data_IF_757273942559
#
_entry.id   IF_757273942559
#
_cell.length_a   1.000
_cell.length_b   1.000
_cell.length_c   1.000
_cell.angle_alpha   90.00
_cell.angle_beta   90.00
_cell.angle_gamma   90.00
#
_symmetry.space_group_name_H-M   'P 1'
#
loop_
_entity.id
_entity.type
_entity.pdbx_description
1 polymer ?
#
# COMPACT_ATOMS: atom_id res chain seq x y z
N UNK A 1 -35.57 34.51 -2.58
CA UNK A 1 -34.58 35.37 -1.69
C UNK A 1 -33.81 33.90 -1.48
N UNK A 2 -33.10 33.01 -2.50
CA UNK A 2 -32.29 32.09 -2.07
C UNK A 2 -30.53 32.32 -1.55
N UNK A 3 -30.84 32.06 -0.55
CA UNK A 3 -28.98 32.48 0.02
C UNK A 3 -28.46 31.44 0.14
N UNK A 4 -27.43 30.86 -0.98
CA UNK A 4 -26.57 29.70 -0.85
C UNK A 4 -25.54 30.05 0.17
N UNK A 5 -25.83 29.33 1.31
CA UNK A 5 -24.43 29.08 1.99
C UNK A 5 -23.53 28.22 1.54
N UNK A 6 -22.24 28.97 0.82
CA UNK A 6 -20.95 28.10 0.30
C UNK A 6 -20.47 27.76 1.50
N UNK A 7 -19.60 26.57 1.69
CA UNK A 7 -19.26 25.61 3.09
C UNK A 7 -17.74 25.84 2.53
N UNK A 8 -16.89 26.42 3.22
CA UNK A 8 -15.38 26.76 3.10
C UNK A 8 -14.91 25.59 3.71
N UNK A 9 -14.80 24.51 2.52
CA UNK A 9 -13.70 23.56 2.35
C UNK A 9 -13.02 23.31 2.68
N UNK A 10 -12.14 24.47 3.91
CA UNK A 10 -10.40 24.89 3.53
C UNK A 10 -9.54 24.22 4.78
N UNK A 11 -10.17 23.56 5.59
CA UNK A 11 -9.57 23.20 7.60
C UNK A 11 -9.66 21.59 7.42
N UNK A 12 -9.41 20.48 6.40
CA UNK A 12 -9.12 19.29 6.76
C UNK A 12 -7.81 18.74 6.71
N UNK A 13 -6.77 19.68 6.25
CA UNK A 13 -5.05 19.08 6.30
C UNK A 13 -4.28 19.57 7.83
N UNK A 14 -5.17 19.93 8.34
CA UNK A 14 -4.21 19.91 9.69
C UNK A 14 -4.68 19.34 11.19
N UNK A 15 -4.56 17.80 11.19
CA UNK A 15 -5.24 17.13 12.33
C UNK A 15 -4.52 17.63 13.39
N UNK A 16 -5.49 18.32 14.07
CA UNK A 16 -5.29 18.58 15.62
C UNK A 16 -5.43 16.89 16.08
N UNK A 17 -4.37 16.34 16.53
CA UNK A 17 -3.84 15.83 17.78
C UNK A 17 -3.86 16.14 19.01
N UNK A 18 -5.00 16.11 19.75
CA UNK A 18 -5.13 16.06 21.01
C UNK A 18 -3.78 15.78 21.72
N UNK A 19 -2.89 16.40 22.04
CA UNK A 19 -1.42 16.28 22.45
C UNK A 19 -1.89 15.86 24.20
N UNK A 20 -2.00 14.30 24.54
CA UNK A 20 -1.50 13.87 25.49
C UNK A 20 0.14 14.13 26.32
N UNK A 21 0.17 15.10 26.80
CA UNK A 21 1.65 15.12 27.21
C UNK A 21 2.18 14.38 27.87
N UNK A 22 2.95 13.33 27.21
CA UNK A 22 4.41 12.52 28.16
C UNK A 22 5.03 13.18 27.89
N UNK A 23 5.69 14.01 28.81
CA UNK A 23 6.92 14.36 28.91
C UNK A 23 7.91 13.03 28.99
N UNK A 24 8.16 12.37 28.01
CA UNK A 24 9.29 11.44 27.73
C UNK A 24 10.18 12.08 27.15
N UNK A 25 11.29 11.85 27.30
CA UNK A 25 12.71 12.60 26.59
C UNK A 25 13.09 11.88 25.11
N UNK A 26 12.46 12.20 23.79
CA UNK A 26 12.74 11.69 22.43
C UNK A 26 13.93 12.70 21.97
N UNK A 27 14.90 11.21 22.55
CA UNK A 27 15.96 10.85 21.41
C UNK A 27 15.45 10.81 20.01
N UNK A 28 15.36 12.00 19.17
CA UNK A 28 15.03 11.72 17.47
C UNK A 28 15.98 11.16 17.10
N UNK A 29 16.38 9.97 16.94
CA UNK A 29 17.38 8.99 16.23
C UNK A 29 16.70 9.29 14.76
N UNK A 30 17.41 10.51 13.95
CA UNK A 30 17.10 10.54 13.06
C UNK A 30 18.39 9.48 11.96
N UNK A 31 17.76 8.90 10.54
CA UNK A 31 18.57 8.37 10.16
C UNK A 31 19.51 8.65 9.74
N UNK A 32 20.69 8.22 9.82
CA UNK A 32 22.48 8.69 10.04
C UNK A 32 22.63 9.03 8.52
N UNK A 33 22.35 9.18 7.49
CA UNK A 33 22.87 9.61 5.88
C UNK A 33 21.51 10.30 5.42
N UNK A 34 20.38 11.46 5.86
CA UNK A 34 20.23 12.22 4.96
C UNK A 34 18.98 13.08 5.78
N UNK A 35 19.29 14.29 5.18
CA UNK A 35 18.11 15.27 5.04
C UNK A 35 17.14 14.75 4.85
N UNK A 36 15.56 15.27 4.91
CA UNK A 36 14.49 14.97 4.06
C UNK A 36 14.41 15.11 2.62
N UNK A 37 15.16 16.24 2.57
CA UNK A 37 15.55 16.77 0.96
C UNK A 37 16.17 15.75 0.17
N UNK A 38 17.45 15.09 1.21
CA UNK A 38 17.95 14.20 0.44
C UNK A 38 17.47 12.50 -0.44
N UNK A 39 16.37 12.29 0.91
CA UNK A 39 15.27 11.00 0.64
C UNK A 39 14.56 11.57 -0.85
N UNK A 40 14.11 12.77 -0.84
CA UNK A 40 13.42 13.04 -1.74
C UNK A 40 14.18 12.83 -3.12
N UNK A 41 15.39 13.29 -2.98
CA UNK A 41 16.10 13.67 -4.57
C UNK A 41 16.50 12.11 -4.87
N UNK A 42 16.36 11.78 -3.71
CA UNK A 42 16.63 9.95 -4.09
C UNK A 42 15.54 9.36 -5.06
N UNK A 43 14.50 9.54 -4.04
CA UNK A 43 13.07 9.33 -4.56
C UNK A 43 12.71 9.69 -6.19
N UNK A 44 12.73 11.06 -6.40
CA UNK A 44 12.74 11.48 -7.49
C UNK A 44 13.61 10.99 -8.84
N UNK A 45 14.87 10.55 -8.48
CA UNK A 45 15.54 10.00 -9.38
C UNK A 45 15.07 8.29 -9.67
N UNK A 46 14.51 8.10 -8.77
CA UNK A 46 14.32 6.43 -9.44
C UNK A 46 12.70 7.09 -9.41
N UNK A 47 11.89 7.87 -9.84
CA UNK A 47 10.85 7.82 -10.55
C UNK A 47 11.25 8.63 -11.63
N UNK A 48 12.00 9.33 -11.83
CA UNK A 48 12.20 9.91 -13.27
C UNK A 48 12.72 8.55 -14.04
N UNK A 49 13.78 8.13 -13.69
CA UNK A 49 14.64 6.72 -14.31
C UNK A 49 13.34 5.85 -14.81
N UNK A 50 12.21 5.46 -13.87
CA UNK A 50 11.50 4.52 -14.55
C UNK A 50 10.88 4.80 -15.43
N UNK A 51 10.17 6.26 -15.11
CA UNK A 51 9.28 6.95 -16.22
C UNK A 51 9.76 7.11 -17.36
N UNK A 52 10.87 7.49 -17.76
CA UNK A 52 11.60 7.61 -19.01
C UNK A 52 11.56 6.32 -19.51
N UNK A 53 11.53 5.28 -18.73
CA UNK A 53 12.35 3.71 -19.47
C UNK A 53 10.86 3.62 -19.67
N UNK A 54 10.15 3.46 -19.18
CA UNK A 54 8.65 3.19 -18.80
C UNK A 54 7.32 4.09 -19.28
N UNK A 55 7.12 5.01 -20.57
CA UNK A 55 6.00 5.69 -20.79
C UNK A 55 4.64 5.12 -21.15
N UNK A 56 3.71 5.96 -19.86
CA UNK A 56 2.64 4.90 -19.66
C UNK A 56 1.68 5.12 -21.30
N UNK A 57 1.59 5.89 -22.50
CA UNK A 57 1.41 5.81 -23.40
C UNK A 57 1.42 3.92 -24.11
N UNK A 58 2.59 3.47 -23.68
CA UNK A 58 3.31 2.43 -24.42
C UNK A 58 2.66 0.83 -23.77
N UNK A 59 2.00 1.41 -22.29
CA UNK A 59 1.65 0.27 -21.51
C UNK A 59 0.22 -0.29 -21.80
N UNK A 60 0.03 -1.76 -21.92
CA UNK A 60 -1.47 -1.77 -22.17
C UNK A 60 -2.42 -2.27 -20.85
N UNK A 61 -1.14 -2.26 -20.11
CA UNK A 61 -2.10 -2.70 -18.29
C UNK A 61 -1.94 -1.54 -17.80
N UNK A 62 -1.85 0.07 -17.87
CA UNK A 62 -1.09 0.63 -17.43
C UNK A 62 -2.01 1.17 -16.27
N UNK A 63 -3.66 0.96 -16.19
CA UNK A 63 -4.78 1.03 -15.59
C UNK A 63 -4.73 -0.40 -14.39
N UNK A 64 -3.93 -1.51 -14.50
CA UNK A 64 -4.09 -2.76 -13.97
C UNK A 64 -3.46 -2.73 -12.19
N UNK A 65 -3.65 -3.29 -11.41
CA UNK A 65 -3.26 -3.03 -9.94
C UNK A 65 -1.14 -2.54 -10.47
N UNK A 66 -0.79 -3.81 -10.99
CA UNK A 66 0.77 -3.71 -10.96
C UNK A 66 1.15 -2.60 -11.39
N UNK A 67 0.42 -1.62 -11.96
CA UNK A 67 0.64 -0.21 -12.80
C UNK A 67 0.31 0.75 -11.90
N UNK A 68 -1.35 0.74 -11.53
CA UNK A 68 -1.52 1.16 -10.82
C UNK A 68 -1.35 1.68 -9.28
N UNK A 69 -0.37 0.49 -8.59
CA UNK A 69 0.54 0.44 -7.41
C UNK A 69 1.93 1.40 -7.58
N UNK A 70 2.21 1.43 -8.83
CA UNK A 70 3.43 2.41 -9.37
C UNK A 70 2.75 4.12 -9.79
N UNK A 71 1.88 4.21 -10.04
CA UNK A 71 0.76 5.91 -9.92
C UNK A 71 0.85 6.09 -8.65
N UNK A 72 -0.22 5.27 -7.52
CA UNK A 72 -0.03 5.20 -6.18
C UNK A 72 1.11 5.67 -5.84
N UNK A 73 2.41 5.29 -6.13
CA UNK A 73 3.54 5.57 -5.42
C UNK A 73 3.91 7.30 -6.16
N UNK A 74 3.62 7.32 -7.31
CA UNK A 74 4.25 8.87 -8.16
C UNK A 74 3.14 9.90 -7.22
N UNK A 75 2.21 9.28 -7.01
CA UNK A 75 0.78 10.28 -6.66
C UNK A 75 1.57 10.69 -5.16
N UNK A 76 2.02 9.79 -4.06
CA UNK A 76 2.58 10.37 -2.98
C UNK A 76 3.84 10.96 -2.75
N UNK A 77 4.52 10.69 -3.97
CA UNK A 77 5.65 11.51 -3.71
C UNK A 77 5.22 12.91 -4.43
N UNK A 78 4.13 12.81 -5.48
CA UNK A 78 3.99 14.30 -6.30
C UNK A 78 3.28 14.96 -5.06
N UNK A 79 2.35 14.59 -4.39
CA UNK A 79 1.78 15.36 -2.89
C UNK A 79 2.74 15.92 -1.84
N UNK A 80 3.68 14.97 -1.63
CA UNK A 80 4.68 15.36 -0.57
C UNK A 80 6.03 16.41 -1.37
N UNK A 81 5.93 16.28 -2.51
CA UNK A 81 7.64 17.14 -3.73
C UNK A 81 6.57 18.77 -3.66
N UNK A 82 7.85 19.66 -3.47
CA UNK A 82 7.11 20.89 -3.74
C UNK A 82 7.03 21.50 -5.13
N UNK A 83 7.53 20.55 -6.07
CA UNK A 83 7.27 20.57 -7.32
C UNK A 83 5.98 19.93 -8.30
N UNK A 84 5.19 20.60 -8.71
CA UNK A 84 4.15 20.18 -8.89
C UNK A 84 4.21 18.88 -10.31
N UNK A 85 5.77 18.40 -10.90
CA UNK A 85 5.80 18.10 -12.14
C UNK A 85 5.09 16.66 -11.80
N UNK A 86 4.99 16.23 -11.05
CA UNK A 86 4.47 14.47 -10.40
C UNK A 86 3.01 14.46 -10.51
N UNK A 87 2.30 15.59 -10.06
CA UNK A 87 1.34 15.85 -9.94
C UNK A 87 0.38 16.17 -11.22
N UNK A 88 1.29 16.71 -12.56
CA UNK A 88 1.16 17.36 -13.97
C UNK A 88 0.60 16.24 -14.43
N UNK A 89 2.19 15.66 -14.36
CA UNK A 89 2.29 14.12 -14.61
C UNK A 89 0.62 13.16 -14.29
N UNK A 90 0.49 13.20 -13.36
CA UNK A 90 -0.41 12.21 -12.99
C UNK A 90 -2.12 12.53 -13.78
N UNK A 91 -1.94 14.21 -13.67
CA UNK A 91 -3.41 15.21 -14.59
C UNK A 91 -3.14 14.37 -15.99
N UNK A 92 -2.49 14.73 -16.65
CA UNK A 92 -2.20 13.94 -18.34
C UNK A 92 -1.99 12.18 -18.47
N UNK A 93 -1.80 11.51 -17.60
CA UNK A 93 -2.16 10.72 -17.42
C UNK A 93 -3.30 10.24 -17.42
N UNK A 94 -4.00 10.52 -16.49
CA UNK A 94 -6.16 10.72 -16.12
C UNK A 94 -6.46 10.90 -17.48
N UNK A 95 -6.30 12.10 -17.83
CA UNK A 95 -6.73 12.38 -19.62
C UNK A 95 -6.50 11.74 -20.28
N UNK A 96 -5.20 11.34 -20.08
CA UNK A 96 -4.90 10.09 -21.55
C UNK A 96 -5.81 8.60 -21.13
N UNK A 97 -5.81 8.43 -20.70
CA UNK A 97 -6.54 7.31 -19.77
C UNK A 97 -8.49 7.86 -19.77
N UNK A 98 -8.96 8.77 -19.81
CA UNK A 98 -9.83 9.10 -19.71
C UNK A 98 -10.06 8.84 -18.00
N UNK A 99 -9.51 8.73 -17.25
CA UNK A 99 -10.05 8.52 -15.88
C UNK A 99 -10.70 7.33 -15.63
N UNK A 100 -10.17 6.58 -16.89
CA UNK A 100 -11.03 4.96 -16.64
C UNK A 100 -9.95 4.46 -15.88
N UNK A 101 -10.59 2.85 -15.78
CA UNK A 101 -10.38 1.82 -14.95
C UNK A 101 -10.03 0.35 -15.75
N UNK A 102 -9.81 -0.53 -15.71
CA UNK A 102 -8.86 -1.81 -16.14
C UNK A 102 -10.40 -2.79 -16.12
N UNK A 103 -10.85 -3.40 -16.78
CA UNK A 103 -11.99 -3.80 -16.83
C UNK A 103 -11.29 -5.50 -17.42
N UNK A 104 -11.22 -6.42 -16.61
CA UNK A 104 -10.73 -7.47 -17.34
C UNK A 104 -11.84 -8.83 -17.41
N UNK A 105 -13.22 -7.85 -17.83
CA UNK A 105 -14.61 -9.05 -17.87
C UNK A 105 -15.17 -8.98 -16.86
N UNK A 106 -14.77 -8.82 -15.45
CA UNK A 106 -15.15 -9.45 -13.85
C UNK A 106 -16.40 -7.70 -13.87
N UNK A 107 -16.09 -7.00 -15.03
CA UNK A 107 -17.20 -5.44 -14.69
C UNK A 107 -16.64 -4.77 -13.03
N UNK A 108 -15.23 -4.49 -13.06
CA UNK A 108 -14.33 -3.99 -11.74
C UNK A 108 -14.79 -4.84 -10.65
N UNK A 109 -15.34 -6.04 -10.81
CA UNK A 109 -15.45 -6.69 -9.15
C UNK A 109 -13.88 -7.26 -8.57
N UNK A 110 -13.37 -7.54 -9.77
CA UNK A 110 -11.78 -7.57 -9.14
C UNK A 110 -11.31 -6.76 -8.33
N UNK A 111 -10.84 -6.94 -7.19
CA UNK A 111 -10.21 -5.64 -6.72
C UNK A 111 -8.56 -5.55 -6.94
N UNK A 112 -7.80 -6.22 -8.22
CA UNK A 112 -7.31 -5.30 -8.90
C UNK A 112 -7.44 -4.28 -10.40
N UNK A 113 -8.81 -4.58 -10.53
CA UNK A 113 -9.74 -3.45 -10.91
C UNK A 113 -9.75 -2.37 -10.65
N UNK A 114 -9.84 -2.46 -9.26
CA UNK A 114 -10.26 -1.15 -8.25
C UNK A 114 -9.10 -0.01 -7.80
N UNK A 115 -7.86 -0.79 -7.96
CA UNK A 115 -6.46 -0.27 -7.28
C UNK A 115 -6.32 0.84 -7.97
N UNK A 116 -6.65 1.30 -9.22
CA UNK A 116 -6.08 2.75 -9.41
C UNK A 116 -7.54 4.11 -8.85
N UNK A 117 -8.36 3.39 -7.89
CA UNK A 117 -8.95 4.49 -7.41
C UNK A 117 -8.67 5.24 -6.36
N UNK A 118 -7.22 4.42 -5.65
CA UNK A 118 -6.63 4.63 -4.96
C UNK A 118 -5.91 6.30 -5.18
N UNK A 119 -5.08 6.10 -6.46
CA UNK A 119 -4.63 7.48 -7.26
C UNK A 119 -5.35 8.44 -7.47
N UNK A 120 -7.03 8.19 -8.04
CA UNK A 120 -7.62 9.47 -8.08
C UNK A 120 -8.15 9.66 -6.85
N UNK A 121 -8.52 9.33 -5.81
CA UNK A 121 -9.10 9.91 -4.94
C UNK A 121 -7.98 10.43 -3.72
N UNK A 122 -6.59 10.28 -4.18
CA UNK A 122 -5.89 10.91 -3.28
C UNK A 122 -5.58 12.16 -4.25
N UNK A 123 -5.52 12.17 -5.21
CA UNK A 123 -5.75 13.44 -6.34
C UNK A 123 -7.01 14.30 -5.84
N UNK A 124 -8.25 13.48 -5.97
CA UNK A 124 -9.28 14.72 -5.26
C UNK A 124 -9.31 15.14 -3.75
N UNK A 125 -9.07 14.25 -3.24
CA UNK A 125 -8.99 14.36 -1.44
C UNK A 125 -7.78 15.85 -1.17
N UNK A 126 -6.93 15.43 -2.24
CA UNK A 126 -5.58 17.20 -2.27
C UNK A 126 -6.26 18.27 -3.21
N UNK A 127 -7.65 18.11 -3.43
CA UNK A 127 -8.18 19.32 -4.14
C UNK A 127 -7.41 19.80 -5.51
N UNK A 128 -6.78 18.50 -5.97
CA UNK A 128 -6.52 18.48 -7.18
C UNK A 128 -7.31 18.72 -8.81
N UNK A 129 -7.96 17.34 -8.58
CA UNK A 129 -9.27 16.93 -9.58
C UNK A 129 -10.59 15.71 -9.28
N UNK A 130 -11.58 15.85 -8.96
CA UNK A 130 -12.50 15.00 -9.24
C UNK A 130 -12.70 14.44 -10.52
N UNK A 131 -12.40 14.72 -11.15
CA UNK A 131 -12.38 13.54 -12.49
C UNK A 131 -12.44 12.50 -12.05
N UNK A 132 -11.36 11.45 -11.66
CA UNK A 132 -11.35 10.43 -11.65
C UNK A 132 -12.05 9.55 -10.89
N UNK A 133 -12.22 9.94 -9.19
CA UNK A 133 -13.33 10.15 -8.21
C UNK A 133 -14.44 10.00 -8.65
N UNK A 134 -15.19 10.74 -9.37
CA UNK A 134 -16.11 10.47 -9.97
C UNK A 134 -16.27 8.99 -11.03
N UNK A 135 -15.88 8.78 -11.64
CA UNK A 135 -15.48 7.05 -12.03
C UNK A 135 -15.78 6.49 -11.29
N UNK A 136 -14.62 6.37 -10.62
CA UNK A 136 -14.18 5.43 -9.24
C UNK A 136 -15.79 5.31 -8.49
N UNK A 137 -16.61 6.52 -7.75
CA UNK A 137 -17.81 6.31 -7.66
C UNK A 137 -18.66 5.46 -8.19
N UNK A 138 -18.47 5.44 -9.41
CA UNK A 138 -19.97 4.36 -9.92
C UNK A 138 -19.67 3.43 -10.28
N UNK A 139 -18.12 2.91 -10.09
CA UNK A 139 -17.85 1.43 -9.99
C UNK A 139 -18.00 0.90 -8.48
N UNK A 140 -17.43 1.66 -7.58
CA UNK A 140 -17.69 1.04 -6.07
C UNK A 140 -19.37 1.35 -5.50
N UNK A 141 -20.17 2.44 -6.18
CA UNK A 141 -21.85 2.61 -6.05
C UNK A 141 -22.22 0.49 -6.24
N UNK A 142 -21.51 0.58 -7.86
CA UNK A 142 -22.15 -0.78 -8.18
C UNK A 142 -21.68 -1.87 -7.12
N UNK A 143 -20.34 -2.10 -6.81
CA UNK A 143 -19.65 -3.06 -5.99
C UNK A 143 -20.53 -3.12 -4.71
N UNK A 144 -20.37 -1.79 -3.82
CA UNK A 144 -20.71 -2.13 -2.58
C UNK A 144 -22.64 -2.09 -2.40
N UNK A 145 -23.18 -0.91 -3.22
CA UNK A 145 -24.79 -1.12 -3.03
C UNK A 145 -26.03 -2.09 -4.12
N UNK A 146 -25.44 -1.68 -5.27
CA UNK A 146 -25.86 -2.65 -6.16
C UNK A 146 -26.62 -3.75 -6.78
N UNK A 147 -25.09 -4.34 -6.58
CA UNK A 147 -24.88 -5.64 -6.55
C UNK A 147 -23.53 -6.43 -5.76
N UNK A 148 -23.66 -6.53 -4.29
CA UNK A 148 -22.75 -6.64 -3.85
C UNK A 148 -22.44 -8.38 -3.84
N UNK A 149 -20.71 -8.58 -3.99
CA UNK A 149 -20.61 -9.97 -3.69
C UNK A 149 -20.30 -10.75 -2.52
N UNK A 150 -21.15 -10.40 -1.32
CA UNK A 150 -20.53 -10.24 0.33
C UNK A 150 -20.98 -11.91 0.60
N UNK A 151 -21.97 -12.51 -0.07
CA UNK A 151 -22.45 -13.72 -0.26
C UNK A 151 -21.57 -14.75 -1.05
N UNK A 152 -20.18 -14.57 -1.94
CA UNK A 152 -19.68 -15.38 -2.55
C UNK A 152 -18.53 -16.08 -1.92
N UNK A 153 -18.03 -17.07 -1.74
CA UNK A 153 -17.05 -17.63 -1.09
C UNK A 153 -16.20 -17.41 -1.23
N UNK A 154 -15.48 -17.39 0.00
CA UNK A 154 -13.45 -16.76 0.25
C UNK A 154 -12.35 -17.80 -0.03
N UNK A 155 -12.85 -19.37 -0.68
CA UNK A 155 -12.37 -20.60 -0.94
C UNK A 155 -11.81 -20.05 -2.63
N UNK A 156 -10.59 -20.07 -2.51
CA UNK A 156 -9.60 -20.18 -3.64
C UNK A 156 -10.45 -21.02 -4.92
N UNK A 157 -10.39 -22.23 -4.81
CA UNK A 157 -11.34 -22.92 -5.33
C UNK A 157 -12.61 -22.68 -5.85
N UNK A 158 -13.35 -21.66 -6.07
CA UNK A 158 -14.14 -21.18 -6.69
C UNK A 158 -13.78 -20.04 -7.59
N UNK A 159 -13.86 -20.33 -8.66
CA UNK A 159 -13.08 -19.59 -9.67
C UNK A 159 -14.19 -17.98 -9.89
N UNK A 160 -14.85 -17.56 -9.53
CA UNK A 160 -15.95 -16.06 -9.23
C UNK A 160 -14.85 -15.48 -8.19
N UNK A 161 -14.58 -14.40 -8.79
CA UNK A 161 -13.07 -13.63 -8.27
C UNK A 161 -13.77 -12.11 -8.20
N UNK A 162 -15.27 -12.19 -7.49
CA UNK A 162 -15.99 -11.24 -7.17
C UNK A 162 -15.74 -10.53 -6.09
N UNK A 163 -15.13 -11.04 -5.18
CA UNK A 163 -15.20 -11.38 -3.81
C UNK A 163 -13.81 -11.07 -3.38
N UNK A 164 -12.87 -10.32 -2.31
CA UNK A 164 -11.64 -10.32 -1.98
C UNK A 164 -10.82 -11.03 -1.70
N UNK A 165 -10.92 -12.17 -1.60
CA UNK A 165 -10.29 -13.88 -1.70
C UNK A 165 -8.88 -14.03 -1.62
N UNK A 166 -8.19 -13.31 -1.44
CA UNK A 166 -6.39 -13.43 -1.49
C UNK A 166 -6.30 -11.63 -0.61
N UNK A 167 -4.72 -12.04 0.04
CA UNK A 167 -3.95 -11.39 0.83
C UNK A 167 -3.96 -10.00 -0.02
N UNK A 168 -3.17 -10.35 -1.09
CA UNK A 168 -3.10 -8.65 -1.75
C UNK A 168 -4.11 -7.75 -2.41
N UNK A 169 -5.45 -8.64 -2.45
CA UNK A 169 -6.82 -7.85 -2.55
C UNK A 169 -6.86 -6.68 -1.44
N UNK A 170 -6.53 -7.13 -0.30
CA UNK A 170 -6.33 -6.26 0.76
C UNK A 170 -5.89 -4.51 1.00
N UNK A 171 -5.10 -4.53 -0.07
CA UNK A 171 -4.53 -3.46 -0.11
C UNK A 171 -5.07 -2.80 -2.01
N UNK A 172 -5.67 -3.44 -2.44
CA UNK A 172 -5.86 -3.78 -3.91
C UNK A 172 -7.39 -2.54 -3.85
N UNK A 173 -8.12 -3.14 -2.97
CA UNK A 173 -9.55 -2.91 -3.35
C UNK A 173 -10.25 -1.68 -1.81
N UNK A 174 -10.20 -2.27 -0.89
CA UNK A 174 -10.68 -1.52 0.77
C UNK A 174 -10.65 -0.30 0.50
N UNK A 175 -8.56 0.18 0.25
CA UNK A 175 -8.52 1.31 0.55
C UNK A 175 -8.43 2.70 -0.42
N UNK A 176 -9.40 2.13 -1.41
CA UNK A 176 -9.99 2.69 -2.62
C UNK A 176 -11.51 3.53 -1.71
N UNK A 177 -12.06 2.00 -1.31
CA UNK A 177 -13.09 2.35 -0.45
C UNK A 177 -13.40 3.39 0.94
N UNK A 178 -11.44 3.31 1.84
CA UNK A 178 -12.12 4.26 3.13
C UNK A 178 -11.64 5.62 2.15
N UNK A 179 -11.04 5.82 1.40
CA UNK A 179 -10.89 7.26 0.98
C UNK A 179 -12.53 7.58 0.10
N UNK A 180 -12.81 6.61 -0.23
CA UNK A 180 -14.61 7.21 -0.87
C UNK A 180 -15.61 8.04 -0.19
N UNK A 181 -15.49 7.14 1.23
CA UNK A 181 -16.10 7.81 2.29
C UNK A 181 -15.72 8.68 2.91
N UNK A 182 -14.39 9.42 2.79
CA UNK A 182 -13.66 10.38 3.28
C UNK A 182 -13.77 11.10 2.10
N UNK A 183 -14.18 11.27 1.29
CA UNK A 183 -13.88 12.06 0.13
C UNK A 183 -15.66 12.89 -0.09
N UNK A 184 -16.66 11.58 0.06
CA UNK A 184 -18.18 11.97 -0.42
C UNK A 184 -18.64 12.49 1.35
N UNK A 185 -17.99 11.80 2.35
CA UNK A 185 -18.35 12.40 4.16
C UNK A 185 -19.55 10.67 3.94
N UNK A 186 -19.79 9.95 3.03
CA UNK A 186 -20.94 8.62 2.96
C UNK A 186 -19.77 7.44 3.84
N UNK A 187 -20.54 7.00 5.62
CA UNK A 187 -19.52 6.28 5.63
C UNK A 187 -19.98 4.76 5.34
N UNK A 188 -21.12 4.53 4.29
CA UNK A 188 -21.16 3.23 4.08
C UNK A 188 -20.32 2.42 3.17
N UNK A 189 -19.65 3.39 2.13
CA UNK A 189 -18.09 2.98 2.04
C UNK A 189 -17.40 2.10 2.82
N UNK A 190 -17.17 2.79 4.13
CA UNK A 190 -16.60 2.44 4.75
C UNK A 190 -16.76 0.78 5.56
N UNK A 191 -17.97 0.96 5.45
CA UNK A 191 -18.82 0.03 6.32
C UNK A 191 -18.55 -1.21 5.44
N UNK A 192 -19.14 -1.00 4.36
CA UNK A 192 -18.74 -2.51 3.25
C UNK A 192 -17.47 -2.59 3.35
N UNK A 193 -16.19 -1.73 3.31
CA UNK A 193 -14.81 -2.33 3.32
C UNK A 193 -14.49 -2.92 4.38
N UNK A 194 -15.01 -2.51 5.75
CA UNK A 194 -14.44 -2.90 6.58
C UNK A 194 -15.13 -4.22 7.09
N UNK A 195 -16.73 -4.84 6.43
CA UNK A 195 -17.07 -6.13 6.52
C UNK A 195 -16.27 -6.82 5.92
N UNK A 196 -16.13 -6.34 4.24
CA UNK A 196 -15.06 -7.42 3.70
C UNK A 196 -14.01 -7.24 4.04
N UNK A 197 -13.16 -6.70 3.95
CA UNK A 197 -11.70 -6.85 4.69
C UNK A 197 -11.12 -7.76 6.05
N UNK A 198 -12.21 -7.49 6.96
CA UNK A 198 -11.90 -8.48 8.04
C UNK A 198 -12.67 -9.86 7.87
N UNK A 199 -13.39 -10.10 6.79
CA UNK A 199 -14.27 -11.25 6.42
C UNK A 199 -12.93 -11.94 5.44
N UNK A 200 -12.15 -11.41 4.94
CA UNK A 200 -10.94 -12.08 4.42
C UNK A 200 -9.81 -12.22 5.08
N UNK A 201 -9.20 -10.86 5.68
CA UNK A 201 -8.56 -11.13 6.82
C UNK A 201 -8.65 -12.09 7.95
N UNK A 202 -9.22 -12.01 8.38
CA UNK A 202 -9.68 -13.62 9.80
C UNK A 202 -9.99 -15.01 8.50
N UNK A 203 -9.95 -15.06 7.37
CA UNK A 203 -10.36 -16.02 6.83
C UNK A 203 -8.80 -16.79 6.60
N UNK A 204 -7.61 -15.39 5.98
CA UNK A 204 -6.46 -15.79 5.69
C UNK A 204 -5.61 -15.79 6.41
N UNK A 205 -5.82 -15.23 7.93
CA UNK A 205 -4.95 -15.02 8.87
C UNK A 205 -4.69 -15.94 9.75
N UNK A 206 -3.03 -16.29 9.53
CA UNK A 206 -2.88 -17.75 10.21
C UNK A 206 -2.46 -17.18 12.35
N UNK A 207 -3.02 -16.95 13.02
CA UNK A 207 -2.96 -15.97 13.85
C UNK A 207 -1.85 -16.81 15.00
N UNK A 208 -0.94 -18.07 14.83
CA UNK A 208 0.10 -18.93 15.73
C UNK A 208 1.18 -17.80 14.96
N UNK A 209 1.69 -17.74 13.49
CA UNK A 209 2.21 -16.97 12.76
C UNK A 209 2.58 -15.37 12.98
N UNK A 210 1.22 -14.92 12.88
CA UNK A 210 0.88 -13.31 12.08
C UNK A 210 0.92 -13.12 11.03
N UNK A 211 0.94 -13.96 10.25
CA UNK A 211 0.78 -13.87 8.61
C UNK A 211 -0.19 -14.40 8.09
N UNK A 212 -0.65 -13.53 7.07
CA UNK A 212 -2.13 -14.24 5.88
C UNK A 212 -1.31 -15.11 4.85
N UNK A 213 -2.23 -16.44 4.49
CA UNK A 213 -1.60 -17.05 3.78
C UNK A 213 -2.21 -15.86 2.25
N UNK A 214 -1.56 -16.72 1.18
CA UNK A 214 -1.97 -16.27 -0.20
C UNK A 214 -3.34 -15.98 -0.07
N UNK A 215 -4.23 -17.24 -0.06
CA UNK A 215 -5.54 -17.53 -0.46
C UNK A 215 -5.49 -18.89 0.37
N UNK A 216 -6.52 -19.36 0.47
CA UNK A 216 -7.14 -20.68 0.72
C UNK A 216 -6.38 -22.14 -0.02
N UNK A 217 -5.64 -21.87 -1.29
CA UNK A 217 -5.06 -23.11 -1.69
C UNK A 217 -3.40 -22.78 -0.94
N UNK A 218 -2.98 -22.42 0.09
CA UNK A 218 -1.87 -22.33 0.52
C UNK A 218 -2.36 -23.24 2.01
N UNK A 219 -3.26 -23.17 2.20
CA UNK A 219 -3.51 -23.91 3.55
C UNK A 219 -2.97 -24.97 3.78
N UNK A 220 -2.25 -25.22 4.28
CA UNK A 220 -1.39 -26.89 4.75
C UNK A 220 -0.86 -27.35 3.97
N UNK A 221 0.30 -26.15 3.30
CA UNK A 221 1.45 -25.91 2.03
C UNK A 221 2.73 -25.71 3.30
N UNK A 222 3.81 -26.71 2.75
CA UNK A 222 4.78 -26.39 3.66
C UNK A 222 5.76 -25.98 2.65
N UNK A 223 6.80 -24.97 3.63
CA UNK A 223 8.00 -24.97 3.32
C UNK A 223 9.04 -25.99 3.26
N UNK A 224 10.56 -26.34 2.39
CA UNK A 224 11.44 -27.16 2.92
C UNK A 224 12.30 -27.52 4.64
N UNK A 225 11.71 -26.50 4.92
CA UNK A 225 12.21 -26.34 6.88
C UNK A 225 10.67 -27.11 7.85
N UNK A 226 9.65 -27.47 7.05
CA UNK A 226 8.41 -27.54 7.46
C UNK A 226 7.44 -26.34 7.88
N UNK A 227 7.77 -25.08 8.21
CA UNK A 227 7.02 -24.17 8.38
C UNK A 227 5.91 -23.93 7.15
N UNK A 228 4.58 -23.09 7.40
CA UNK A 228 3.79 -22.54 6.70
C UNK A 228 4.46 -21.97 5.64
N UNK A 229 4.02 -21.87 4.28
CA UNK A 229 4.15 -20.79 3.08
C UNK A 229 3.34 -19.42 3.34
N UNK A 230 4.71 -19.00 3.47
CA UNK A 230 3.99 -16.93 3.80
C UNK A 230 4.64 -16.50 2.70
N UNK A 231 4.08 -15.72 1.95
CA UNK A 231 4.65 -14.83 0.95
C UNK A 231 4.70 -13.21 1.25
N UNK A 232 5.98 -12.73 1.06
CA UNK A 232 6.69 -11.87 1.74
C UNK A 232 5.70 -10.61 1.20
N UNK A 233 5.26 -10.45 -0.35
CA UNK A 233 5.17 -8.77 -0.84
C UNK A 233 3.20 -9.17 -0.34
N UNK A 234 2.82 -10.57 -0.76
CA UNK A 234 1.72 -10.76 -0.61
C UNK A 234 1.23 -10.11 1.01
N UNK A 235 1.74 -10.62 1.88
CA UNK A 235 2.33 -9.79 3.57
C UNK A 235 2.51 -8.60 3.22
N UNK A 236 3.44 -8.06 2.52
CA UNK A 236 3.65 -6.56 2.47
C UNK A 236 2.32 -5.78 1.83
N UNK A 237 1.83 -5.82 0.98
CA UNK A 237 0.10 -5.67 0.81
C UNK A 237 -0.20 -6.04 1.79
N UNK A 238 -0.56 -6.49 2.69
CA UNK A 238 -1.33 -6.77 3.79
C UNK A 238 -1.35 -5.80 4.97
N UNK A 239 0.42 -5.79 5.13
CA UNK A 239 0.59 -4.40 6.13
C UNK A 239 0.52 -3.23 5.77
N UNK A 240 1.17 -2.85 4.43
CA UNK A 240 1.11 -1.53 3.66
C UNK A 240 -1.20 -0.84 3.56
N UNK A 241 -1.73 -2.03 3.61
CA UNK A 241 -2.76 -1.85 3.31
C UNK A 241 -3.61 -1.26 4.97
N UNK A 242 -3.44 -2.29 6.40
CA UNK A 242 -3.27 -1.50 7.40
C UNK A 242 -3.53 -0.50 7.86
N UNK A 243 -1.69 0.15 7.34
CA UNK A 243 -1.32 1.68 7.75
C UNK A 243 -2.64 2.05 6.51
N UNK A 244 -2.57 1.62 5.43
CA UNK A 244 -4.21 2.57 4.63
C UNK A 244 -5.02 3.22 5.01
N UNK A 245 -5.57 1.91 5.70
CA UNK A 245 -7.01 1.80 6.18
C UNK A 245 -7.22 2.69 7.38
N UNK A 246 -5.87 2.88 8.09
CA UNK A 246 -5.72 3.64 9.26
C UNK A 246 -5.64 5.08 8.67
N UNK A 247 -4.78 5.29 8.30
CA UNK A 247 -4.53 6.87 7.56
C UNK A 247 -5.97 7.52 7.12
N UNK A 248 -6.80 6.97 6.53
CA UNK A 248 -8.36 7.50 5.83
C UNK A 248 -9.10 7.50 7.04
N UNK A 249 -9.45 5.69 7.90
CA UNK A 249 -10.10 5.60 8.58
C UNK A 249 -10.37 7.06 9.91
N UNK A 250 -11.83 7.37 10.12
CA UNK A 250 -11.93 8.30 10.92
C UNK A 250 -11.38 7.61 12.34
N UNK A 251 -10.58 8.56 13.02
CA UNK A 251 -10.56 8.26 14.96
C UNK A 251 -11.79 7.80 15.47
N UNK A 252 -12.94 8.16 15.08
CA UNK A 252 -14.15 7.60 16.29
C UNK A 252 -15.03 6.60 15.33
N UNK A 253 -14.36 5.70 14.06
CA UNK A 253 -15.03 4.61 13.54
C UNK A 253 -14.61 3.34 14.93
N UNK A 254 -16.22 2.99 14.72
CA UNK A 254 -16.12 1.82 15.94
C UNK A 254 -14.98 0.83 15.77
N UNK A 255 -14.92 0.32 13.97
CA UNK A 255 -13.70 -0.74 13.96
C UNK A 255 -12.51 -0.43 14.36
N UNK A 256 -11.85 0.60 14.31
CA UNK A 256 -10.91 1.48 13.77
C UNK A 256 -9.77 0.55 14.79
N UNK A 257 -10.33 0.55 16.12
CA UNK A 257 -9.37 -0.63 16.93
C UNK A 257 -8.98 -1.97 17.03
N UNK A 258 -9.82 -2.43 15.82
CA UNK A 258 -8.89 -4.08 15.31
C UNK A 258 -8.22 -3.65 14.43
N UNK A 259 -8.01 -2.72 13.74
CA UNK A 259 -6.93 -2.54 12.79
C UNK A 259 -5.49 -1.97 13.06
N UNK A 260 -5.69 -1.06 14.17
CA UNK A 260 -4.49 -0.79 15.34
C UNK A 260 -4.34 -2.08 15.90
N UNK A 261 -4.93 -2.97 16.37
CA UNK A 261 -4.16 -4.13 17.06
C UNK A 261 -3.66 -5.51 16.19
N UNK A 262 -4.40 -5.35 14.67
CA UNK A 262 -3.66 -6.21 13.57
C UNK A 262 -2.23 -5.58 13.27
N UNK A 263 -2.01 -4.39 12.95
CA UNK A 263 -0.81 -3.57 12.83
C UNK A 263 0.40 -3.58 13.42
N UNK A 264 -0.42 -3.88 14.95
CA UNK A 264 0.81 -3.83 15.97
C UNK A 264 1.29 -5.34 16.04
N UNK A 265 0.15 -6.12 16.13
CA UNK A 265 0.24 -7.80 16.65
C UNK A 265 1.52 -7.62 14.99
N UNK A 266 0.91 -7.62 13.47
CA UNK A 266 1.67 -7.63 12.33
C UNK A 266 3.30 -6.97 12.38
N UNK A 267 3.32 -6.23 12.66
CA UNK A 267 4.73 -5.22 12.45
C UNK A 267 5.57 -5.96 13.82
N UNK A 268 4.93 -7.15 15.21
CA UNK A 268 6.11 -7.81 15.65
C UNK A 268 6.43 -9.03 14.36
N UNK A 269 5.42 -9.71 13.90
CA UNK A 269 5.48 -10.91 13.44
C UNK A 269 6.73 -10.59 11.96
N UNK A 270 6.60 -9.02 11.82
CA UNK A 270 7.38 -9.06 10.25
C UNK A 270 8.72 -8.80 10.87
N UNK A 271 8.84 -7.99 11.92
CA UNK A 271 9.69 -7.49 12.44
C UNK A 271 10.88 -9.00 13.12
N UNK A 272 10.42 -10.10 13.53
CA UNK A 272 10.98 -11.21 13.63
C UNK A 272 11.32 -11.90 12.18
N UNK A 273 10.42 -11.83 11.50
CA UNK A 273 10.92 -12.33 9.72
C UNK A 273 11.93 -11.62 9.25
N UNK A 274 13.09 -10.26 9.43
CA UNK A 274 13.36 -9.50 9.28
C UNK A 274 15.07 -10.35 8.93
N UNK A 275 15.64 -10.91 7.92
CA UNK A 275 16.99 -11.23 7.97
C UNK A 275 18.20 -10.78 7.96
N UNK A 276 19.07 -11.13 8.25
CA UNK A 276 20.28 -10.17 8.86
C UNK A 276 20.81 -9.31 7.63
N UNK A 277 20.90 -9.30 6.72
CA UNK A 277 20.66 -8.83 5.48
C UNK A 277 20.10 -7.18 5.31
N UNK A 278 19.01 -7.46 5.99
CA UNK A 278 17.83 -6.19 6.82
C UNK A 278 16.51 -6.44 5.86
N UNK A 279 16.98 -7.21 4.56
CA UNK A 279 15.59 -7.27 3.75
C UNK A 279 14.68 -8.66 4.73
N UNK A 280 13.19 -8.55 3.64
CA UNK A 280 12.46 -9.85 3.87
C UNK A 280 12.60 -10.89 2.69
N UNK A 281 13.10 -12.02 2.80
CA UNK A 281 13.09 -12.98 1.34
C UNK A 281 11.51 -13.24 1.12
N UNK A 282 11.68 -13.41 0.05
CA UNK A 282 10.04 -13.83 -0.56
C UNK A 282 9.76 -14.63 0.05
N UNK A 283 9.73 -16.29 1.23
CA UNK A 283 9.31 -17.03 1.81
C UNK A 283 9.66 -16.22 3.42
N UNK A 284 8.66 -15.78 3.91
CA UNK A 284 8.84 -15.31 5.37
C UNK A 284 9.70 -15.85 6.39
N UNK A 285 8.97 -17.33 6.53
CA UNK A 285 9.57 -18.37 7.48
C UNK A 285 10.74 -19.71 7.19
N UNK A 286 11.15 -18.78 5.50
CA UNK A 286 12.05 -20.44 5.56
C UNK A 286 13.31 -19.64 4.25
N UNK A 287 13.84 -18.11 4.99
CA UNK A 287 15.07 -17.68 4.12
C UNK A 287 16.25 -18.28 3.87
N UNK A 288 16.36 -19.46 4.18
CA UNK A 288 17.85 -20.51 4.24
C UNK A 288 17.26 -21.15 2.85
N UNK A 289 15.81 -21.44 2.24
CA UNK A 289 15.93 -22.42 1.12
C UNK A 289 16.48 -21.50 0.20
N UNK A 290 16.94 -22.42 -0.95
CA UNK A 290 18.28 -21.43 -1.53
C UNK A 290 17.73 -21.13 -3.00
N UNK A 291 16.27 -21.29 -3.42
CA UNK A 291 15.17 -20.46 -4.39
C UNK A 291 14.80 -19.42 -3.70
N UNK A 292 14.84 -18.75 -2.63
CA UNK A 292 14.40 -17.53 -1.71
C UNK A 292 15.33 -16.66 -1.40
N UNK A 293 15.64 -15.24 -2.15
CA UNK A 293 15.87 -14.22 -2.24
C UNK A 293 15.10 -13.32 -1.70
N UNK A 294 16.49 -12.26 -0.94
CA UNK A 294 16.28 -10.77 -0.86
C UNK A 294 15.33 -10.49 -1.46
N UNK A 295 13.52 -10.06 -1.33
CA UNK A 295 12.67 -9.03 -2.34
C UNK A 295 12.11 -8.08 -1.66
N UNK A 296 12.72 -7.12 -2.51
CA UNK A 296 12.29 -5.48 -2.67
C UNK A 296 11.27 -5.01 -2.82
N UNK A 297 10.49 -5.38 -3.21
CA UNK A 297 8.96 -5.16 -3.34
C UNK A 297 7.99 -4.78 -1.64
N UNK A 298 8.17 -6.31 -1.70
CA UNK A 298 8.01 -6.42 0.00
C UNK A 298 8.52 -5.54 1.12
N UNK A 299 10.08 -5.75 1.11
CA UNK A 299 10.50 -4.68 1.88
C UNK A 299 10.52 -3.18 1.95
N UNK A 300 9.66 -2.68 0.66
CA UNK A 300 9.50 -1.55 0.46
C UNK A 300 7.86 -1.29 1.50
N UNK A 301 7.20 -2.23 0.72
CA UNK A 301 5.90 -2.09 1.53
C UNK A 301 6.12 -2.21 2.86
N UNK A 302 6.82 -3.21 3.46
CA UNK A 302 6.92 -3.14 4.86
C UNK A 302 7.83 -1.94 5.41
N UNK A 303 8.25 -0.98 4.67
CA UNK A 303 8.87 0.14 5.27
C UNK A 303 7.93 1.24 5.17
N UNK A 304 7.02 1.32 4.43
CA UNK A 304 5.98 1.97 4.14
C UNK A 304 4.83 1.88 5.45
N UNK A 305 4.58 0.51 5.60
CA UNK A 305 3.56 0.43 6.93
C UNK A 305 4.39 0.80 7.85
N UNK A 306 5.75 0.57 8.40
CA UNK A 306 6.36 0.66 9.68
C UNK A 306 6.68 2.48 9.62
N UNK A 307 7.13 3.13 8.69
CA UNK A 307 7.41 4.39 8.94
C UNK A 307 6.15 5.14 9.13
N UNK A 308 5.37 4.67 8.35
CA UNK A 308 3.91 5.39 8.33
C UNK A 308 3.32 5.05 10.27
N UNK A 309 3.51 3.90 10.61
CA UNK A 309 3.00 3.42 12.32
C UNK A 309 3.64 4.13 13.09
N UNK A 310 5.39 4.77 12.66
CA UNK A 310 6.21 5.33 13.62
C UNK A 310 5.61 6.68 13.51
N UNK A 311 5.39 7.58 12.06
CA UNK A 311 5.13 8.77 11.82
C UNK A 311 3.82 9.48 12.41
N UNK A 312 2.72 8.34 12.49
CA UNK A 312 1.76 8.24 13.44
C UNK A 312 1.75 8.03 15.06
N UNK A 313 2.55 8.19 15.57
CA UNK A 313 2.55 7.27 16.91
C UNK A 313 1.92 5.64 17.30
N UNK A 314 1.64 5.01 16.22
CA UNK A 314 0.88 3.83 16.66
C UNK A 314 1.88 2.60 17.04
N UNK A 315 3.08 2.85 16.63
CA UNK A 315 4.70 2.03 17.28
C UNK A 315 5.57 3.22 17.43
N UNK A 316 6.02 2.40 18.55
CA UNK A 316 7.20 3.34 19.07
C UNK A 316 8.49 3.42 18.41
N UNK A 317 9.02 4.12 17.77
CA UNK A 317 10.54 4.20 17.66
C UNK A 317 11.74 3.35 17.80
N UNK A 318 11.34 3.74 19.20
CA UNK A 318 12.57 2.99 19.98
C UNK A 318 12.63 1.23 19.94
N UNK A 319 11.28 0.79 19.50
CA UNK A 319 11.65 -0.77 19.15
C UNK A 319 11.91 -0.71 17.62
N UNK A 320 11.03 -0.28 16.62
CA UNK A 320 11.28 -0.62 15.33
C UNK A 320 12.13 -0.05 14.41
N UNK A 321 12.63 1.50 14.90
CA UNK A 321 13.71 2.27 14.31
C UNK A 321 15.12 1.41 13.73
N UNK A 322 15.54 0.33 14.38
CA UNK A 322 16.68 0.12 13.93
C UNK A 322 15.95 -1.10 12.93
N UNK A 323 14.88 -2.06 12.74
CA UNK A 323 14.61 -2.68 12.02
C UNK A 323 14.19 -1.85 10.47
N UNK A 324 13.55 -0.28 10.47
CA UNK A 324 13.08 0.68 9.37
C UNK A 324 15.04 1.09 8.73
N UNK A 325 15.86 1.26 9.51
CA UNK A 325 16.90 1.59 9.26
C UNK A 325 17.76 0.47 8.39
N UNK A 326 18.43 -0.56 9.19
CA UNK A 326 18.37 -1.47 8.52
C UNK A 326 17.79 -2.15 6.97
N UNK A 327 16.49 -2.09 6.70
CA UNK A 327 15.88 -2.00 5.52
C UNK A 327 15.99 -1.08 4.39
N UNK A 328 16.36 0.04 5.43
CA UNK A 328 16.40 1.59 4.30
C UNK A 328 17.97 1.29 3.76
N UNK A 329 18.83 0.90 4.41
CA UNK A 329 20.18 0.60 3.79
C UNK A 329 19.97 -0.55 2.32
N UNK A 330 19.42 -1.60 2.98
CA UNK A 330 19.51 -2.60 2.15
C UNK A 330 18.70 -2.18 0.74
N UNK A 331 17.45 -1.46 0.99
CA UNK A 331 16.67 -0.44 -0.30
C UNK A 331 18.04 0.32 -1.30
N UNK A 332 18.51 1.34 -0.21
CA UNK A 332 19.17 2.14 -0.66
C UNK A 332 20.50 1.66 -1.49
N UNK A 333 20.99 0.88 -1.24
CA UNK A 333 22.29 -0.48 -1.78
C UNK A 333 21.81 -0.38 -3.11
N UNK A 334 20.08 -1.01 -3.52
CA UNK A 334 19.55 -1.81 -4.44
C UNK A 334 19.27 -0.69 -5.30
N UNK A 335 19.49 0.46 -5.17
CA UNK A 335 19.45 1.37 -6.05
C UNK A 335 20.67 1.97 -6.80
N UNK A 336 20.98 1.29 -8.30
CA UNK A 336 22.28 1.89 -9.16
C UNK A 336 22.21 3.37 -9.18
N UNK A 337 23.13 4.00 -9.92
CA UNK A 337 23.73 5.45 -10.05
C UNK A 337 22.36 6.14 -11.22
N UNK A 338 21.94 5.39 -11.93
CA UNK A 338 21.27 5.79 -13.17
C UNK A 338 19.36 5.49 -12.96
N UNK A 339 19.26 5.13 -11.34
CA UNK A 339 18.05 5.19 -10.80
C UNK A 339 17.08 4.14 -10.65
N UNK A 340 17.82 2.89 -10.83
CA UNK A 340 17.19 1.58 -11.36
C UNK A 340 17.10 0.87 -9.74
N UNK A 341 15.75 0.18 -9.34
CA UNK A 341 16.01 -0.58 -7.77
C UNK A 341 15.50 -1.86 -8.06
N UNK A 342 16.38 -2.85 -8.28
CA UNK A 342 16.56 -4.02 -8.20
C UNK A 342 16.17 -5.07 -7.69
N UNK A 343 15.90 -6.52 -7.80
CA UNK A 343 15.90 -7.62 -7.04
C UNK A 343 14.42 -7.50 -6.89
N UNK A 344 13.37 -7.31 -7.70
CA UNK A 344 11.41 -7.29 -6.94
C UNK A 344 11.58 -8.52 -7.74
N UNK A 345 10.95 -9.16 -7.10
CA UNK A 345 10.36 -11.09 -7.84
C UNK A 345 9.26 -10.28 -9.06
N UNK A 346 9.52 -11.30 -9.49
CA UNK A 346 8.42 -10.57 -11.21
C UNK A 346 6.81 -11.10 -10.53
N UNK A 347 6.01 -10.29 -11.60
CA UNK A 347 4.58 -10.74 -10.85
C UNK A 347 4.09 -12.27 -11.25
N UNK A 348 3.66 -12.78 -9.58
CA UNK A 348 3.63 -13.82 -9.12
C UNK A 348 2.29 -14.39 -8.05
N UNK A 349 2.22 -15.43 -7.91
CA UNK A 349 1.10 -15.72 -6.83
C UNK A 349 1.94 -16.39 -5.37
N UNK A 350 3.15 -16.54 -5.20
CA UNK A 350 3.51 -17.22 -4.06
C UNK A 350 4.96 -16.86 -4.37
N UNK A 351 6.07 -17.14 -3.30
CA UNK A 351 7.26 -17.03 -3.06
C UNK A 351 8.34 -17.40 -4.43
N UNK A 352 9.29 -16.75 -4.68
CA UNK A 352 10.33 -17.62 -5.94
C UNK A 352 11.15 -16.40 -5.96
N UNK A 353 12.44 -16.57 -6.27
CA UNK A 353 13.44 -15.74 -6.59
C UNK A 353 13.16 -14.30 -7.54
N UNK A 354 14.18 -13.69 -6.99
CA UNK A 354 14.61 -12.25 -7.43
C UNK A 354 15.61 -12.20 -8.32
N UNK A 355 16.34 -11.86 -9.33
CA UNK A 355 17.47 -11.30 -9.54
C UNK A 355 17.97 -9.58 -9.49
N UNK A 356 19.01 -9.72 -9.03
CA UNK A 356 19.80 -8.29 -9.15
C UNK A 356 19.06 -6.91 -10.23
N UNK A 357 18.36 -7.34 -11.26
CA UNK A 357 18.29 -6.68 -12.41
C UNK A 357 16.62 -6.34 -12.32
N UNK A 358 16.21 -7.41 -12.01
CA UNK A 358 14.66 -7.49 -11.95
C UNK A 358 13.92 -6.47 -11.01
N UNK A 359 13.74 -5.19 -11.71
CA UNK A 359 12.63 -4.16 -11.57
C UNK A 359 11.04 -4.07 -12.25
N UNK A 360 10.04 -3.79 -10.90
CA UNK A 360 8.83 -4.35 -11.23
C UNK A 360 8.10 -2.42 -10.88
N UNK A 361 7.27 -2.37 -11.60
CA UNK A 361 6.33 -0.84 -11.41
C UNK A 361 5.52 -0.77 -9.61
N UNK A 362 5.51 -2.43 -9.33
CA UNK A 362 4.42 -1.94 -7.79
C UNK A 362 5.78 -2.17 -6.69
N UNK A 363 7.46 -2.56 -7.24
CA UNK A 363 8.27 -2.00 -6.26
C UNK A 363 8.40 -0.92 -6.48
N UNK A 364 8.69 -0.02 -7.19
CA UNK A 364 8.95 1.18 -7.38
C UNK A 364 7.98 2.20 -6.85
N UNK A 365 6.67 1.48 -6.85
CA UNK A 365 5.67 2.58 -5.93
C UNK A 365 5.12 2.06 -5.20
N UNK A 366 5.91 0.80 -4.38
CA UNK A 366 5.92 0.64 -2.95
C UNK A 366 7.11 1.60 -2.35
N UNK A 367 8.62 1.41 -3.38
CA UNK A 367 9.42 2.34 -2.45
C UNK A 367 9.47 4.05 -2.66
N UNK A 368 8.80 4.16 -3.75
CA UNK A 368 8.20 6.18 -3.31
C UNK A 368 7.16 6.62 -2.63
N UNK A 369 6.03 5.21 -2.05
CA UNK A 369 5.57 5.63 -1.14
C UNK A 369 6.22 5.56 0.72
N UNK A 370 7.32 4.75 0.75
CA UNK A 370 8.25 4.60 1.77
C UNK A 370 8.74 5.90 2.11
N UNK A 371 9.82 5.78 1.19
CA UNK A 371 10.70 7.01 0.27
C UNK A 371 9.87 8.34 1.35
N UNK A 372 8.47 9.01 0.85
CA UNK A 372 7.60 9.92 1.16
C UNK A 372 7.51 10.03 2.88
N UNK A 373 7.02 8.50 3.60
CA UNK A 373 6.92 8.57 5.22
C UNK A 373 8.43 8.58 5.69
N UNK A 374 9.66 7.83 4.65
CA UNK A 374 10.66 7.92 5.49
C UNK A 374 11.53 9.78 5.69
N UNK A 375 11.07 10.62 4.82
CA UNK A 375 11.05 11.87 4.71
C UNK A 375 10.78 12.63 6.00
N UNK A 376 9.29 12.16 6.32
CA UNK A 376 8.75 12.45 7.38
C UNK A 376 9.13 11.77 8.81
N UNK A 377 10.10 11.19 8.99
CA UNK A 377 10.55 10.52 10.04
C UNK A 377 11.70 11.30 10.62
N UNK A 378 11.75 11.73 12.17
CA UNK A 378 12.73 12.59 12.81
C UNK A 378 13.10 11.53 14.05
#
# INVERSE_FOLDING_TARGET
MKVKQAATRRNFLLGGGMAILFEGCRLAIAPEDGSSDAVLARARLVADSFLVRHPYENERYALWWNWATLWWGVTQLGLADRSSRYVDFMLKFGDHFKWGWFDDGLHGYHADSQCIGQVYLDLALAGVTDKGANVIRELEDRIAFKAPATGDSLDWGERRLRRWKWCDALFMAPTSFVRMAVWTGDMRYLEFADLEYRATFDFLFDRDHGFCYRDSSFFGRRSPNGTPVFWSRGNGWVFASLATMLKYMPAGWPGRGWYERMFCGMAESVKAAQTADGTWHANLLCPEDGGNTPEMSGTCLYLYGYLWGMNNGLIPASRYGEVVKRAWRAVDAAITSDGRIGRMQRMAAAPGSASEQEEAPYGVGAYLAAAVEMAKWR
#
